data_IF_245642361957
#
_entry.id   IF_245642361957
#
_cell.length_a   1.000
_cell.length_b   1.000
_cell.length_c   1.000
_cell.angle_alpha   90.00
_cell.angle_beta   90.00
_cell.angle_gamma   90.00
#
_symmetry.space_group_name_H-M   'P 1'
#
loop_
_entity.id
_entity.type
_entity.pdbx_description
1 polymer ?
#
# COMPACT_ATOMS: atom_id res chain seq x y z
N UNK A 1 9.47 2.11 -18.91
CA UNK A 1 8.54 1.93 -20.14
C UNK A 1 9.48 2.48 -21.31
N UNK A 2 9.24 2.37 -22.58
CA UNK A 2 9.71 2.25 -23.62
C UNK A 2 10.17 4.18 -23.89
N UNK A 3 11.15 4.87 -23.85
CA UNK A 3 11.21 6.04 -24.08
C UNK A 3 11.94 6.57 -22.36
N UNK A 4 12.15 5.73 -21.53
CA UNK A 4 12.88 6.42 -20.20
C UNK A 4 11.85 6.73 -18.91
N UNK A 5 10.88 7.08 -19.59
CA UNK A 5 9.52 7.70 -18.27
C UNK A 5 9.60 6.48 -16.92
N UNK A 6 9.61 7.04 -15.95
CA UNK A 6 9.99 6.83 -14.84
C UNK A 6 8.72 6.58 -14.18
N UNK A 7 8.08 5.84 -13.52
CA UNK A 7 7.08 5.12 -12.74
C UNK A 7 7.61 4.89 -11.38
N UNK A 8 6.22 4.91 -10.36
CA UNK A 8 6.02 4.16 -9.10
C UNK A 8 5.63 3.07 -8.79
N UNK A 9 5.20 2.27 -8.44
CA UNK A 9 4.28 1.46 -7.84
C UNK A 9 4.22 1.33 -6.30
N UNK A 10 2.47 1.58 -5.71
CA UNK A 10 2.27 1.56 -4.45
C UNK A 10 1.62 -0.14 -4.36
N UNK A 11 2.63 -1.18 -4.23
CA UNK A 11 1.90 -2.26 -3.90
C UNK A 11 1.51 -2.54 -2.42
N UNK A 12 0.58 -3.40 -2.53
CA UNK A 12 -0.27 -3.16 -1.25
C UNK A 12 -0.84 -4.70 -1.33
N UNK A 13 -0.26 -5.71 0.29
CA UNK A 13 -0.60 -7.02 -0.01
C UNK A 13 -1.42 -6.98 1.34
N UNK A 14 -2.65 -8.31 1.20
CA UNK A 14 -3.36 -8.70 2.94
C UNK A 14 -2.72 -9.35 3.52
N UNK A 15 -1.97 -9.25 4.71
CA UNK A 15 -0.81 -10.68 5.12
C UNK A 15 -1.85 -12.16 5.67
N UNK A 16 -3.08 -11.63 5.69
CA UNK A 16 -4.09 -13.21 6.00
C UNK A 16 -4.80 -13.76 4.96
N UNK A 17 -5.04 -12.68 3.62
CA UNK A 17 -5.88 -13.71 2.79
C UNK A 17 -4.73 -14.08 1.48
N UNK A 18 -3.31 -12.88 1.27
CA UNK A 18 -2.53 -12.62 -0.11
C UNK A 18 -3.12 -11.94 -0.88
N UNK A 19 -4.39 -11.42 -0.49
CA UNK A 19 -5.20 -10.29 -1.53
C UNK A 19 -4.37 -9.23 -1.52
N UNK A 20 -4.22 -8.85 -3.41
CA UNK A 20 -2.92 -7.62 -3.45
C UNK A 20 -3.65 -6.39 -4.32
N UNK A 21 -2.79 -5.42 -4.64
CA UNK A 21 -3.04 -4.48 -5.38
C UNK A 21 -2.36 -3.55 -5.60
N UNK A 22 -1.90 -3.58 -6.99
CA UNK A 22 -0.87 -2.67 -7.21
C UNK A 22 -1.44 -1.47 -8.29
N UNK A 23 -0.93 -0.20 -7.59
CA UNK A 23 -1.72 1.00 -7.98
C UNK A 23 0.09 1.78 -8.69
N UNK A 24 -0.10 1.96 -10.08
CA UNK A 24 0.95 2.61 -10.84
C UNK A 24 1.11 4.02 -10.79
N UNK A 25 1.61 4.77 -10.06
CA UNK A 25 1.79 6.28 -10.03
C UNK A 25 3.05 7.23 -10.88
N UNK A 26 2.90 8.16 -10.91
CA UNK A 26 4.11 8.99 -12.01
C UNK A 26 4.79 9.45 -11.30
N UNK A 27 4.75 9.59 -10.07
CA UNK A 27 5.19 10.96 -9.49
C UNK A 27 5.11 10.14 -7.60
N UNK A 28 5.77 10.14 -7.25
CA UNK A 28 6.14 10.52 -5.26
C UNK A 28 5.35 11.06 -4.73
N UNK A 29 4.67 12.23 -5.29
CA UNK A 29 4.20 13.04 -4.42
C UNK A 29 3.07 12.50 -3.52
N UNK A 30 2.67 13.31 -2.46
CA UNK A 30 2.00 12.95 -1.56
C UNK A 30 0.46 12.79 -1.79
N UNK A 31 -0.33 13.47 -3.07
CA UNK A 31 -1.36 13.51 -3.49
C UNK A 31 -1.35 12.44 -4.30
N UNK A 32 -0.36 11.65 -5.13
CA UNK A 32 -0.30 10.68 -5.83
C UNK A 32 -0.37 9.21 -5.21
N UNK A 33 0.44 9.65 -3.87
CA UNK A 33 0.31 8.04 -2.81
C UNK A 33 -0.71 7.97 -1.82
N UNK A 34 -1.65 9.36 -1.67
CA UNK A 34 -2.63 9.19 -1.06
C UNK A 34 -3.98 8.94 -1.57
N UNK A 35 -3.70 9.29 -3.11
CA UNK A 35 -4.75 8.68 -4.16
C UNK A 35 -5.04 7.46 -4.28
N UNK A 36 -3.60 6.97 -4.97
CA UNK A 36 -3.26 5.18 -5.11
C UNK A 36 -3.58 4.23 -3.86
N UNK A 37 -3.63 5.25 -2.42
CA UNK A 37 -3.36 4.51 -1.23
C UNK A 37 -5.02 3.84 -1.13
N UNK A 38 -5.67 5.34 -1.26
CA UNK A 38 -7.42 5.36 -1.12
C UNK A 38 -7.80 3.96 -2.27
N UNK A 39 -7.68 4.55 -3.59
CA UNK A 39 -7.89 3.33 -4.76
C UNK A 39 -7.48 1.82 -4.20
N UNK A 40 -6.60 1.60 -3.37
CA UNK A 40 -6.23 0.08 -2.87
C UNK A 40 -7.54 -0.20 -2.06
N UNK A 41 -7.31 1.05 -0.97
CA UNK A 41 -8.81 0.56 -0.35
C UNK A 41 -10.15 0.25 -0.29
N UNK A 42 -10.24 0.51 -1.84
CA UNK A 42 -11.43 0.92 -2.33
C UNK A 42 -11.86 -0.61 -3.44
N UNK A 43 -10.46 -1.43 -3.75
CA UNK A 43 -10.22 -2.44 -3.85
C UNK A 43 -10.33 -3.51 -2.91
N UNK A 44 -9.47 -3.24 -1.73
CA UNK A 44 -9.15 -4.33 -1.04
C UNK A 44 -9.77 -4.46 -0.03
N UNK A 45 -10.62 -3.17 0.09
CA UNK A 45 -11.45 -2.84 1.89
C UNK A 45 -10.19 -2.04 2.55
N UNK A 46 -10.59 -1.50 3.56
CA UNK A 46 -10.08 -0.49 4.89
C UNK A 46 -9.16 -1.68 5.87
N UNK A 47 -7.96 -1.67 5.94
CA UNK A 47 -7.27 -2.74 6.99
C UNK A 47 -7.47 -2.75 8.26
N UNK A 48 -7.42 -2.93 9.15
CA UNK A 48 -6.88 -2.18 10.68
C UNK A 48 -6.55 -2.04 10.81
N UNK A 49 -4.91 -2.81 10.36
CA UNK A 49 -3.63 -2.06 10.77
C UNK A 49 -2.80 -1.98 9.46
N UNK A 50 -2.32 -0.65 8.90
CA UNK A 50 -1.20 -0.61 8.15
C UNK A 50 -0.24 -0.17 8.33
N UNK A 51 0.83 -1.90 7.77
CA UNK A 51 1.66 -1.49 7.91
C UNK A 51 2.79 -0.82 6.78
N UNK A 52 3.49 0.05 7.05
CA UNK A 52 4.18 0.80 6.22
C UNK A 52 6.01 1.14 6.66
N UNK A 53 6.80 1.34 5.54
CA UNK A 53 8.10 1.41 5.58
C UNK A 53 8.11 2.84 6.52
N UNK A 54 9.50 3.34 6.66
CA UNK A 54 9.98 4.62 7.35
C UNK A 54 10.13 5.76 5.99
N UNK A 55 9.54 5.59 4.73
CA UNK A 55 9.49 6.72 3.94
C UNK A 55 8.82 7.77 4.12
N UNK A 56 10.03 8.94 3.63
CA UNK A 56 8.96 10.32 4.18
C UNK A 56 7.35 10.53 3.64
N UNK A 57 7.82 9.64 2.28
CA UNK A 57 5.99 10.53 1.80
C UNK A 57 5.22 9.84 3.23
N UNK A 58 5.63 8.56 3.54
CA UNK A 58 4.01 7.86 4.53
C UNK A 58 4.23 8.65 5.58
N UNK A 59 4.99 9.42 6.41
CA UNK A 59 5.14 9.75 7.87
C UNK A 59 5.13 11.67 7.65
N UNK A 60 5.86 12.07 6.70
CA UNK A 60 5.53 13.58 6.40
C UNK A 60 7.09 14.59 5.70
N UNK A 61 7.01 15.19 6.74
CA UNK A 61 8.63 16.06 7.20
C UNK A 61 9.40 15.93 7.67
N UNK A 62 11.00 15.25 7.34
CA UNK A 62 12.02 15.85 8.22
C UNK A 62 12.34 17.21 8.71
N UNK A 63 11.91 17.84 8.01
CA UNK A 63 11.70 19.48 8.32
C UNK A 63 11.37 20.04 9.74
N UNK A 64 9.92 19.35 9.29
CA UNK A 64 9.29 18.98 10.63
C UNK A 64 8.64 17.82 11.34
N UNK A 65 9.38 16.84 12.46
CA UNK A 65 9.70 15.98 12.61
C UNK A 65 8.15 15.71 13.27
N UNK A 66 7.71 16.60 14.03
CA UNK A 66 6.69 16.58 14.52
C UNK A 66 5.31 16.90 14.01
N UNK A 67 5.14 16.82 12.39
CA UNK A 67 3.90 17.25 11.68
C UNK A 67 3.08 15.54 11.81
N UNK A 68 2.56 15.36 11.55
CA UNK A 68 1.78 14.24 10.66
C UNK A 68 1.45 14.55 9.22
N UNK A 69 1.64 13.69 9.20
CA UNK A 69 1.91 13.37 6.71
C UNK A 69 0.38 13.31 6.47
N UNK A 70 0.19 13.93 5.73
CA UNK A 70 -1.14 13.22 4.61
C UNK A 70 -1.57 11.73 4.86
N UNK A 71 -0.76 10.75 4.77
CA UNK A 71 -0.92 9.35 4.95
C UNK A 71 -1.33 8.91 6.08
N UNK A 72 -0.77 9.76 7.31
CA UNK A 72 -1.27 9.36 8.54
C UNK A 72 -2.44 10.05 9.03
N UNK A 73 -2.66 11.35 8.50
CA UNK A 73 -4.04 11.68 8.62
C UNK A 73 -4.82 11.05 7.79
N UNK A 74 -4.81 10.37 6.55
CA UNK A 74 -5.61 9.38 5.81
C UNK A 74 -6.05 8.08 6.77
N UNK A 75 -5.26 7.60 6.97
CA UNK A 75 -5.19 6.26 8.25
C UNK A 75 -6.36 6.50 9.75
N UNK A 76 -6.07 7.66 10.14
CA UNK A 76 -6.53 8.10 11.37
C UNK A 76 -7.95 8.62 11.01
N UNK A 77 -8.12 8.95 9.71
CA UNK A 77 -9.30 9.27 9.52
C UNK A 77 -10.47 8.46 9.23
N UNK A 78 -10.01 7.15 8.54
CA UNK A 78 -10.47 5.85 8.16
C UNK A 78 -10.64 4.94 9.60
N UNK A 79 -9.87 5.53 10.36
CA UNK A 79 -10.09 4.52 11.87
C UNK A 79 -9.07 3.27 11.45
N UNK A 80 -7.92 3.68 10.63
CA UNK A 80 -6.91 2.57 10.17
C UNK A 80 -5.49 2.83 11.08
N UNK A 81 -5.22 1.97 11.40
CA UNK A 81 -4.04 2.05 12.61
C UNK A 81 -2.63 2.30 11.60
N UNK A 82 -1.76 3.07 11.38
CA UNK A 82 -0.60 2.73 10.51
C UNK A 82 0.82 2.23 11.57
N UNK A 83 1.02 1.42 11.37
CA UNK A 83 2.07 0.98 12.25
C UNK A 83 3.83 0.82 11.14
N UNK A 84 4.54 1.44 11.74
CA UNK A 84 5.82 1.40 10.99
C UNK A 84 6.59 0.50 11.61
N UNK A 85 7.18 0.05 10.14
CA UNK A 85 8.33 -0.90 10.36
C UNK A 85 9.92 -0.57 11.47
N UNK A 86 10.00 -0.88 12.48
CA UNK A 86 11.32 -0.73 12.98
C UNK A 86 12.65 -0.57 12.56
N UNK A 87 13.67 -0.05 12.25
CA UNK A 87 14.72 0.50 11.74
C UNK A 87 15.30 -1.29 11.82
N UNK A 88 15.96 -1.77 10.62
CA UNK A 88 17.12 -2.59 10.93
C UNK A 88 16.09 -4.05 10.73
N UNK A 89 15.03 -4.18 11.00
CA UNK A 89 13.70 -5.28 10.50
C UNK A 89 13.44 -5.55 9.26
N UNK A 90 13.81 -5.45 8.43
CA UNK A 90 13.80 -5.57 6.89
C UNK A 90 12.67 -7.26 6.65
N UNK A 91 13.31 -7.86 7.51
CA UNK A 91 12.20 -9.44 7.25
C UNK A 91 10.77 -9.01 7.84
N UNK A 92 10.39 -8.06 8.14
CA UNK A 92 8.84 -7.68 8.65
C UNK A 92 7.88 -7.50 7.51
N UNK A 93 9.09 -6.62 6.35
CA UNK A 93 8.32 -6.73 5.00
C UNK A 93 8.24 -8.05 3.98
N UNK A 94 9.02 -8.59 4.24
CA UNK A 94 9.16 -10.36 3.64
C UNK A 94 8.09 -10.56 2.52
N UNK A 95 6.64 -10.46 2.95
CA UNK A 95 5.69 -10.73 2.20
C UNK A 95 5.30 -9.52 1.47
N UNK A 96 5.57 -8.56 1.49
CA UNK A 96 5.25 -7.54 0.35
C UNK A 96 6.73 -7.79 -0.11
N UNK A 97 7.63 -7.78 0.09
CA UNK A 97 9.23 -7.99 -1.17
C UNK A 97 9.13 -8.73 -1.96
N UNK A 98 8.34 -10.33 -1.38
CA UNK A 98 8.33 -11.45 -2.35
C UNK A 98 7.17 -11.14 -2.96
N UNK A 99 6.18 -10.44 -2.73
CA UNK A 99 5.19 -9.75 -3.72
C UNK A 99 5.49 -8.76 -4.97
N UNK A 100 6.35 -7.97 -4.34
CA UNK A 100 7.58 -7.17 -5.55
C UNK A 100 7.91 -7.51 -6.25
N UNK A 101 9.04 -8.87 -5.68
CA UNK A 101 9.46 -9.85 -6.92
C UNK A 101 8.99 -10.47 -8.09
N UNK A 102 7.81 -11.02 -7.45
CA UNK A 102 6.38 -11.51 -8.44
C UNK A 102 6.20 -10.53 -9.19
N UNK A 103 5.69 -9.17 -8.93
CA UNK A 103 5.57 -8.24 -9.84
C UNK A 103 6.15 -7.93 -10.91
N UNK A 104 7.17 -7.67 -10.12
CA UNK A 104 8.98 -7.30 -11.17
C UNK A 104 8.65 -8.67 -12.14
N UNK A 105 8.86 -9.95 -11.84
CA UNK A 105 9.11 -11.09 -12.65
C UNK A 105 8.27 -11.75 -13.71
N UNK A 106 7.27 -11.21 -13.48
CA UNK A 106 6.13 -11.69 -14.17
C UNK A 106 4.87 -10.76 -14.68
N UNK A 107 5.01 -9.52 -14.45
CA UNK A 107 4.27 -8.11 -14.99
C UNK A 107 6.00 -7.85 -15.86
N UNK A 108 7.14 -6.89 -15.19
CA UNK A 108 7.38 -6.16 -15.99
C UNK A 108 8.65 -7.04 -16.78
N UNK A 109 8.96 -8.16 -16.20
CA UNK A 109 9.95 -8.59 -17.21
C UNK A 109 9.42 -9.49 -18.34
N UNK A 110 8.10 -9.55 -18.49
CA UNK A 110 7.47 -10.52 -19.52
C UNK A 110 6.71 -9.34 -20.21
N UNK A 111 6.00 -8.37 -20.19
CA UNK A 111 5.53 -7.50 -20.60
C UNK A 111 6.08 -6.41 -21.30
N UNK A 112 6.05 -6.02 -22.66
CA UNK A 112 6.42 -4.67 -22.82
C UNK A 112 5.21 -3.76 -22.84
N UNK A 113 5.44 -2.49 -22.28
CA UNK A 113 4.66 -1.45 -21.84
C UNK A 113 5.41 -0.30 -22.29
N UNK A 114 4.49 0.45 -23.53
CA UNK A 114 4.97 1.20 -24.19
C UNK A 114 4.32 2.94 -23.32
N UNK A 115 3.63 2.64 -22.90
CA UNK A 115 2.93 4.17 -22.15
C UNK A 115 1.96 3.61 -20.57
N UNK A 116 1.99 4.91 -20.22
CA UNK A 116 1.48 4.59 -18.58
C UNK A 116 0.15 3.99 -18.41
N UNK A 117 -0.77 4.18 -18.89
CA UNK A 117 -1.88 3.67 -19.58
C UNK A 117 -1.76 2.07 -19.34
N UNK A 118 -1.23 1.74 -20.32
CA UNK A 118 -0.96 0.11 -20.55
C UNK A 118 -0.53 -0.42 -19.06
N UNK A 119 0.72 -0.02 -18.67
CA UNK A 119 0.94 -0.47 -17.44
C UNK A 119 0.05 -0.34 -16.29
N UNK A 120 -0.84 0.48 -16.31
CA UNK A 120 -2.15 0.42 -15.23
C UNK A 120 -2.97 -0.68 -15.74
N UNK A 121 -3.35 -1.00 -17.21
CA UNK A 121 -4.41 -1.90 -17.42
C UNK A 121 -3.52 -3.01 -16.86
N UNK A 122 -2.42 -3.48 -17.32
CA UNK A 122 -1.97 -4.37 -16.94
C UNK A 122 -1.09 -5.03 -15.49
N UNK A 123 -1.24 -4.36 -14.35
CA UNK A 123 -0.99 -3.81 -13.27
C UNK A 123 -2.59 -4.71 -13.17
N UNK A 124 -3.83 -3.89 -13.19
CA UNK A 124 -4.99 -4.38 -12.79
C UNK A 124 -5.34 -5.58 -13.64
N UNK A 125 -4.91 -6.35 -14.65
CA UNK A 125 -5.02 -7.43 -15.31
C UNK A 125 -3.76 -8.79 -14.55
N UNK A 126 -3.03 -8.22 -14.07
CA UNK A 126 -2.11 -8.77 -12.96
C UNK A 126 -2.59 -9.16 -11.79
N UNK A 127 -3.37 -8.08 -11.28
CA UNK A 127 -3.46 -8.16 -9.58
C UNK A 127 -5.02 -9.16 -9.43
N UNK A 128 -5.99 -9.09 -10.64
CA UNK A 128 -7.04 -9.76 -11.15
C UNK A 128 -6.84 -11.56 -10.81
N UNK A 129 -5.42 -11.48 -12.07
CA UNK A 129 -4.80 -12.96 -11.91
C UNK A 129 -4.46 -13.86 -10.57
N UNK A 130 -3.60 -12.56 -10.04
CA UNK A 130 -3.13 -13.16 -8.58
C UNK A 130 -3.70 -13.33 -7.42
N UNK A 131 -4.76 -12.44 -7.75
CA UNK A 131 -6.06 -12.83 -6.31
C UNK A 131 -7.14 -13.61 -6.79
N UNK A 132 -7.29 -14.63 -8.05
CA UNK A 132 -8.21 -15.46 -8.33
C UNK A 132 -7.75 -16.77 -8.35
N UNK A 133 -5.93 -16.80 -8.98
CA UNK A 133 -6.01 -18.06 -9.49
C UNK A 133 -4.52 -18.53 -8.64
N UNK A 134 -3.47 -17.39 -7.62
CA UNK A 134 -2.41 -17.87 -7.35
C UNK A 134 -2.66 -18.50 -5.98
N UNK A 135 -1.88 -19.57 -5.60
CA UNK A 135 -1.98 -20.44 -4.78
C UNK A 135 -0.87 -20.56 -3.57
N UNK A 136 -1.10 -19.94 -2.32
CA UNK A 136 0.03 -20.20 -1.29
C UNK A 136 -0.05 -21.07 -0.59
N UNK A 137 0.49 -21.66 0.07
CA UNK A 137 0.98 -22.29 1.56
C UNK A 137 0.21 -21.60 2.64
N UNK A 138 0.53 -20.99 2.84
CA UNK A 138 0.11 -20.35 3.73
C UNK A 138 -1.64 -19.68 3.84
N UNK A 139 -2.05 -19.97 2.92
CA UNK A 139 -3.25 -19.58 2.43
C UNK A 139 -4.45 -21.06 2.74
N UNK A 140 -3.06 -21.99 2.91
CA UNK A 140 -3.95 -23.64 2.61
C UNK A 140 -4.28 -23.80 1.19
N UNK A 141 -3.42 -23.97 0.45
CA UNK A 141 -3.08 -23.84 -1.59
C UNK A 141 -4.45 -23.55 -1.68
N UNK A 142 -5.47 -22.35 -1.43
CA UNK A 142 -6.61 -21.69 -2.01
C UNK A 142 -6.13 -19.97 -2.52
N UNK A 143 -6.51 -19.95 -3.36
CA UNK A 143 -6.45 -18.39 -4.16
C UNK A 143 -6.80 -17.51 -2.93
N UNK A 144 -6.13 -16.09 -3.03
CA UNK A 144 -6.46 -14.97 -1.77
C UNK A 144 -7.73 -14.80 -1.99
N UNK A 145 -8.71 -14.50 -3.53
CA UNK A 145 -10.30 -14.39 -3.20
C UNK A 145 -11.02 -15.85 -2.28
N UNK A 146 -10.86 -16.58 -2.46
CA UNK A 146 -10.81 -18.27 -1.44
C UNK A 146 -10.80 -17.98 -0.36
N UNK A 147 -9.29 -17.28 -0.22
CA UNK A 147 -9.14 -17.58 1.36
C UNK A 147 -9.77 -16.35 2.21
N UNK A 148 -10.09 -14.87 1.33
CA UNK A 148 -11.24 -14.57 1.77
C UNK A 148 -12.62 -14.79 1.99
N UNK A 149 -13.08 -15.18 1.39
CA UNK A 149 -14.27 -15.94 1.66
C UNK A 149 -14.79 -16.75 2.26
N UNK A 150 -13.15 -17.58 2.41
CA UNK A 150 -13.10 -18.93 3.82
C UNK A 150 -13.23 -18.00 5.48
N UNK A 151 -12.03 -16.54 5.48
CA UNK A 151 -12.29 -16.06 6.56
C UNK A 151 -13.19 -15.54 6.71
N UNK A 152 -14.44 -15.26 6.68
CA UNK A 152 -15.92 -14.61 6.83
C UNK A 152 -15.55 -13.02 7.56
N UNK A 153 -14.18 -12.59 6.90
CA UNK A 153 -14.06 -11.28 7.09
C UNK A 153 -14.95 -10.26 6.89
N UNK A 154 -15.92 -9.57 7.52
CA UNK A 154 -16.55 -8.38 6.76
C UNK A 154 -15.92 -7.43 6.73
N UNK A 155 -15.64 -7.00 5.29
CA UNK A 155 -14.71 -5.82 4.50
C UNK A 155 -15.38 -4.85 4.73
N UNK A 156 -14.55 -3.68 5.60
CA UNK A 156 -15.13 -1.86 5.46
C UNK A 156 -14.42 -0.96 4.57
N UNK A 157 -15.46 -0.71 3.55
CA UNK A 157 -14.74 0.70 2.29
C UNK A 157 -14.43 2.27 2.73
N UNK A 158 -14.18 2.72 1.92
CA UNK A 158 -13.92 4.24 2.46
C UNK A 158 -15.13 4.41 1.32
N UNK A 159 -15.77 5.41 2.62
CA UNK A 159 -17.24 6.23 2.10
C UNK A 159 -17.62 6.61 0.54
N UNK A 160 -16.32 6.77 -0.22
CA UNK A 160 -16.55 7.25 -1.98
C UNK A 160 -15.43 6.64 -2.56
N UNK A 161 -15.45 6.12 -3.68
CA UNK A 161 -14.40 6.04 -4.78
C UNK A 161 -13.32 6.93 -5.05
N UNK A 162 -14.00 8.43 -5.07
CA UNK A 162 -13.18 9.45 -4.93
C UNK A 162 -12.33 9.91 -3.74
N UNK A 163 -11.16 10.00 -4.17
CA UNK A 163 -10.05 10.11 -2.56
C UNK A 163 -10.61 11.78 -2.12
N UNK A 164 -9.75 12.06 -0.73
CA UNK A 164 -10.79 13.13 -0.25
C UNK A 164 -9.45 13.98 -0.33
N UNK A 165 -10.24 15.09 -0.36
CA UNK A 165 -9.32 16.37 -0.92
C UNK A 165 -8.33 16.88 0.08
N UNK A 166 -7.06 17.16 -0.71
CA UNK A 166 -5.82 17.86 -0.05
C UNK A 166 -5.85 19.19 0.10
N UNK A 167 -5.23 20.03 1.54
CA UNK A 167 -4.52 18.72 2.64
C UNK A 167 -5.80 18.35 3.81
N UNK A 168 -5.43 17.06 3.98
CA UNK A 168 -6.40 16.85 5.24
C UNK A 168 -6.28 17.35 6.09
N UNK A 169 -7.37 17.78 7.20
CA UNK A 169 -7.26 18.57 8.56
C UNK A 169 -6.86 17.67 9.99
N UNK A 170 -6.08 17.62 10.68
CA UNK A 170 -5.80 16.96 12.12
C UNK A 170 -6.92 16.22 12.24
N UNK A 171 -7.22 15.58 12.97
CA UNK A 171 -8.21 15.14 13.86
C UNK A 171 -8.57 16.34 15.31
N UNK A 172 -9.66 16.42 15.47
CA UNK A 172 -9.67 17.55 16.36
C UNK A 172 -9.68 16.96 17.59
N UNK A 173 -9.83 15.76 17.51
CA UNK A 173 -9.99 15.16 19.31
C UNK A 173 -9.20 13.88 19.82
N UNK A 174 -8.91 13.69 20.98
CA UNK A 174 -8.52 12.79 21.08
C UNK A 174 -6.95 12.68 21.40
N UNK A 175 -6.18 11.62 21.51
CA UNK A 175 -4.20 11.54 22.31
C UNK A 175 -3.82 10.80 20.74
N UNK A 176 -3.26 10.94 20.09
CA UNK A 176 -2.41 10.32 19.31
C UNK A 176 -0.77 9.95 20.10
N UNK A 177 -0.56 8.65 19.88
CA UNK A 177 0.92 7.67 20.44
C UNK A 177 1.20 7.96 18.92
N UNK A 178 2.31 8.93 18.84
CA UNK A 178 2.70 8.14 17.45
C UNK A 178 4.58 7.31 17.81
N UNK A 179 4.88 6.62 17.73
CA UNK A 179 5.90 5.69 18.09
C UNK A 179 6.83 5.94 16.67
N UNK A 180 8.14 6.31 16.54
CA UNK A 180 9.17 6.65 15.58
C UNK A 180 10.39 5.97 15.94
N UNK A 181 11.05 5.18 15.66
CA UNK A 181 12.12 4.78 15.59
C UNK A 181 13.45 5.32 15.21
N UNK A 182 14.09 6.24 15.66
CA UNK A 182 15.32 6.45 15.28
C UNK A 182 16.49 6.12 15.65
N UNK A 183 17.30 5.81 14.45
CA UNK A 183 18.53 5.91 14.52
C UNK A 183 19.77 6.22 15.25
N UNK A 184 20.14 5.73 16.04
CA UNK A 184 21.06 6.21 17.15
C UNK A 184 22.55 6.74 16.76
N UNK A 185 23.04 6.66 15.77
CA UNK A 185 24.33 6.53 14.53
C UNK A 185 24.06 8.37 14.02
N UNK A 186 22.93 8.77 14.52
CA UNK A 186 23.34 10.62 14.60
C UNK A 186 22.80 11.56 15.68
N UNK A 187 24.04 11.03 16.88
CA UNK A 187 24.23 12.27 17.40
C UNK A 187 25.37 12.99 17.45
#
# INVERSE_FOLDING_TARGET
LRGGTRFYVLNTTDVVTARAASMPIGTRATESVVGALWSTWCRLGLPQVFQIDNDLVFWGSRRYPRAMGQVLRLCLMQGVEPLFIPPAEPWRNGIIEKFNDHWQQKLLARTQLNDFDQLVSAAVAFDAKHNSRWRYSKTGGVSPNEALRRSSAELRFPPSEQPPTLPLRRPSEGRYHLVRFIRSDRV
#
